data_IF_068959982119
#
_entry.id   IF_068959982119
#
_cell.length_a   1.000
_cell.length_b   1.000
_cell.length_c   1.000
_cell.angle_alpha   90.00
_cell.angle_beta   90.00
_cell.angle_gamma   90.00
#
_symmetry.space_group_name_H-M   'P 1'
#
loop_
_entity.id
_entity.type
_entity.pdbx_description
1 polymer ?
#
# COMPACT_ATOMS: atom_id res chain seq x y z
N UNK A 1 -18.53 -15.42 7.42
CA UNK A 1 -18.34 -14.55 6.88
C UNK A 1 -17.41 -13.70 7.69
N UNK A 2 -16.21 -13.16 7.21
CA UNK A 2 -14.90 -12.69 8.31
C UNK A 2 -15.18 -11.36 8.41
N UNK A 3 -14.78 -11.04 9.63
CA UNK A 3 -14.96 -9.58 9.70
C UNK A 3 -13.61 -9.20 10.14
N UNK A 4 -13.36 -7.76 9.68
CA UNK A 4 -12.59 -6.93 10.57
C UNK A 4 -12.59 -5.98 11.02
N UNK A 5 -12.29 -5.53 12.63
CA UNK A 5 -12.68 -4.66 13.39
C UNK A 5 -11.08 -4.79 13.85
N UNK A 6 -10.60 -3.79 13.65
CA UNK A 6 -9.16 -3.44 13.96
C UNK A 6 -8.39 -2.00 14.10
N UNK A 7 -7.60 -2.00 15.50
CA UNK A 7 -6.85 -0.60 14.86
C UNK A 7 -6.19 -0.24 14.22
N UNK A 8 -6.69 0.14 13.12
CA UNK A 8 -5.72 0.07 12.10
C UNK A 8 -4.24 1.32 12.27
N UNK A 9 -4.32 2.31 12.46
CA UNK A 9 -2.95 3.10 12.73
C UNK A 9 -1.95 2.34 13.53
N UNK A 10 -1.89 1.43 14.74
CA UNK A 10 -1.39 0.17 15.49
C UNK A 10 -0.79 -0.39 14.81
N UNK A 11 -1.24 -1.06 13.85
CA UNK A 11 -1.61 -2.54 12.76
C UNK A 11 0.16 -1.93 11.55
N UNK A 12 -0.34 -0.51 11.55
CA UNK A 12 0.36 -0.20 10.32
C UNK A 12 1.54 0.18 10.81
N UNK A 13 1.27 0.56 12.06
CA UNK A 13 2.97 1.23 12.78
C UNK A 13 3.64 0.28 13.17
N UNK A 14 3.08 -0.70 13.78
CA UNK A 14 3.73 -1.49 14.04
C UNK A 14 4.08 -2.89 13.04
N UNK A 15 3.94 -2.96 11.98
CA UNK A 15 4.41 -3.54 10.84
C UNK A 15 5.14 -3.40 10.16
N UNK A 16 6.22 -4.72 10.15
CA UNK A 16 7.74 -4.89 9.63
C UNK A 16 8.04 -5.03 8.19
N UNK A 17 6.56 -5.46 7.60
CA UNK A 17 6.98 -6.26 6.51
C UNK A 17 6.62 -5.11 5.43
N UNK A 18 7.37 -5.11 3.99
CA UNK A 18 7.20 -4.42 2.87
C UNK A 18 5.54 -4.50 2.60
N UNK A 19 5.20 -5.39 2.72
CA UNK A 19 4.10 -5.51 1.96
C UNK A 19 3.05 -6.85 2.58
N UNK A 20 2.01 -6.52 3.25
CA UNK A 20 1.21 -8.11 4.06
C UNK A 20 -0.57 -7.29 4.19
N UNK A 21 -0.88 -8.49 3.54
CA UNK A 21 -2.50 -8.17 3.12
C UNK A 21 -3.15 -8.58 4.46
N UNK A 22 -4.04 -7.69 4.90
CA UNK A 22 -4.76 -8.10 5.34
C UNK A 22 -6.17 -8.63 5.98
N UNK A 23 -6.86 -7.78 4.68
CA UNK A 23 -8.08 -8.74 4.58
C UNK A 23 -8.26 -8.53 2.89
N UNK A 24 -8.99 -9.44 2.19
CA UNK A 24 -9.97 -9.53 1.35
C UNK A 24 -11.12 -9.81 0.98
N UNK A 25 -12.00 -8.61 0.62
CA UNK A 25 -13.58 -8.98 0.72
C UNK A 25 -13.56 -8.80 -0.77
N UNK A 26 -15.17 -8.92 -0.97
CA UNK A 26 -15.81 -8.72 -2.40
C UNK A 26 -15.06 -7.91 -3.34
N UNK A 27 -15.20 -6.44 -3.04
CA UNK A 27 -14.71 -5.57 -3.51
C UNK A 27 -13.66 -4.73 -2.72
N UNK A 28 -13.00 -5.06 -2.21
CA UNK A 28 -11.96 -4.20 -1.64
C UNK A 28 -10.58 -5.33 -0.98
N UNK A 29 -9.61 -4.53 -0.90
CA UNK A 29 -8.75 -5.31 -0.47
C UNK A 29 -7.91 -4.38 0.64
N UNK A 30 -7.49 -4.59 1.55
CA UNK A 30 -6.74 -3.67 2.69
C UNK A 30 -5.37 -4.71 3.13
N UNK A 31 -4.93 -3.74 2.41
CA UNK A 31 -2.95 -3.97 2.89
C UNK A 31 -2.01 -3.02 3.60
N UNK A 32 -1.40 -3.63 4.53
CA UNK A 32 -0.12 -3.15 5.02
C UNK A 32 1.22 -2.80 4.47
N UNK A 33 1.87 -1.45 4.63
CA UNK A 33 3.07 -1.23 3.86
C UNK A 33 3.98 -0.75 4.57
N UNK A 34 5.23 -1.40 4.69
CA UNK A 34 6.22 -0.52 5.50
C UNK A 34 7.44 -0.22 4.35
N UNK A 35 8.11 0.82 4.31
CA UNK A 35 8.88 1.69 3.25
C UNK A 35 10.14 1.71 4.05
N UNK A 36 11.43 1.20 3.92
CA UNK A 36 12.55 1.14 4.56
C UNK A 36 13.28 3.12 4.30
N UNK A 37 14.12 3.50 4.86
CA UNK A 37 14.85 5.21 4.27
C UNK A 37 14.76 4.75 2.99
N UNK A 38 15.15 5.42 2.07
CA UNK A 38 15.16 4.91 0.67
C UNK A 38 14.70 4.45 -0.53
N UNK A 39 13.51 3.73 0.72
CA UNK A 39 12.91 2.40 -0.39
C UNK A 39 11.90 3.03 -1.25
N UNK A 40 11.57 2.66 -2.60
CA UNK A 40 10.35 3.04 -3.04
C UNK A 40 9.57 1.55 -3.45
N UNK A 41 8.28 1.73 -3.75
CA UNK A 41 7.36 1.35 -4.67
C UNK A 41 7.86 0.59 -5.85
N UNK A 42 8.53 1.67 -6.81
CA UNK A 42 8.77 1.64 -8.07
C UNK A 42 7.35 2.41 -8.88
N UNK A 43 8.03 2.83 -10.11
CA UNK A 43 6.70 3.14 -10.64
C UNK A 43 5.66 2.13 -11.07
N UNK A 44 4.42 2.48 -11.51
CA UNK A 44 3.59 1.43 -11.41
C UNK A 44 2.12 1.87 -11.85
N UNK A 45 0.93 0.84 -12.22
CA UNK A 45 0.06 1.52 -13.00
C UNK A 45 -1.16 0.54 -13.01
N UNK A 46 -1.90 0.32 -12.03
CA UNK A 46 -2.90 -0.43 -11.75
C UNK A 46 -4.37 -0.31 -12.69
N UNK A 47 -4.61 -0.89 -13.84
CA UNK A 47 -5.43 -0.85 -14.87
C UNK A 47 -7.31 -0.78 -14.49
N UNK A 48 -7.10 -1.56 -13.25
CA UNK A 48 -8.83 -2.33 -12.99
C UNK A 48 -9.15 -1.44 -11.55
N UNK A 49 -8.52 -1.11 -10.88
CA UNK A 49 -8.55 -0.76 -9.86
C UNK A 49 -8.43 0.50 -8.95
N UNK A 50 -9.30 1.11 -8.42
CA UNK A 50 -8.41 2.77 -7.62
C UNK A 50 -7.50 2.13 -6.48
N UNK A 51 -6.92 2.79 -5.81
CA UNK A 51 -5.91 2.49 -4.66
C UNK A 51 -6.10 3.67 -3.90
N UNK A 52 -6.82 3.70 -2.46
CA UNK A 52 -6.73 4.45 -1.17
C UNK A 52 -4.94 4.03 -0.65
N UNK A 53 -4.22 5.36 0.10
CA UNK A 53 -3.61 4.63 0.80
C UNK A 53 -3.48 6.23 2.11
N UNK A 54 -3.37 6.29 2.96
CA UNK A 54 -2.81 6.99 4.21
C UNK A 54 -1.32 6.63 4.90
N UNK A 55 -0.92 7.72 5.52
CA UNK A 55 0.29 7.79 5.57
C UNK A 55 0.07 7.63 7.00
N UNK A 56 0.69 6.43 8.04
CA UNK A 56 0.11 6.52 9.41
C UNK A 56 1.71 6.77 10.18
N UNK A 57 3.10 6.93 9.85
CA UNK A 57 3.89 7.22 10.19
C UNK A 57 5.22 7.52 8.94
N UNK A 58 6.13 8.80 9.20
CA UNK A 58 7.06 8.75 8.78
C UNK A 58 6.79 9.83 7.67
N UNK A 59 7.51 10.20 6.49
CA UNK A 59 7.21 11.36 5.57
C UNK A 59 8.12 10.52 4.11
N UNK A 60 7.28 11.08 2.75
CA UNK A 60 7.91 10.71 1.76
C UNK A 60 7.38 11.69 0.71
N UNK A 61 7.12 11.18 -0.45
CA UNK A 61 6.97 11.72 -1.87
C UNK A 61 6.01 11.39 -2.68
N UNK A 62 4.96 11.14 -3.03
CA UNK A 62 4.38 10.21 -3.86
C UNK A 62 4.36 10.99 -5.19
N UNK A 63 4.70 10.21 -6.30
CA UNK A 63 4.78 11.02 -7.55
C UNK A 63 3.16 10.04 -8.81
N UNK A 64 2.53 10.97 -8.55
CA UNK A 64 1.68 10.43 -9.35
C UNK A 64 1.46 11.44 -10.46
N UNK A 65 1.20 10.84 -12.27
CA UNK A 65 1.05 10.97 -13.17
C UNK A 65 2.28 12.09 -13.47
N UNK A 66 3.37 12.12 -12.97
CA UNK A 66 4.81 13.10 -13.60
C UNK A 66 4.44 13.49 -12.37
N UNK A 67 3.80 14.27 -11.28
CA UNK A 67 3.87 15.09 -10.47
C UNK A 67 4.52 14.53 -9.43
N UNK A 68 5.24 15.24 -8.49
CA UNK A 68 5.60 14.76 -7.34
C UNK A 68 5.39 15.67 -5.73
N UNK A 69 4.74 15.43 -4.98
CA UNK A 69 4.00 15.89 -4.05
C UNK A 69 4.78 15.09 -2.91
N UNK A 70 5.23 15.84 -1.76
CA UNK A 70 5.08 15.43 -0.47
C UNK A 70 4.06 15.26 0.18
N UNK A 71 4.75 14.28 1.25
CA UNK A 71 3.31 13.60 2.19
C UNK A 71 3.74 12.89 3.40
N UNK A 72 2.78 13.26 4.29
CA UNK A 72 3.33 12.77 5.59
C UNK A 72 2.47 12.24 6.57
N UNK A 73 2.63 11.92 7.72
CA UNK A 73 1.41 11.13 8.93
C UNK A 73 0.17 12.18 8.66
N UNK A 74 -0.62 11.37 8.49
CA UNK A 74 -2.29 11.48 8.68
C UNK A 74 -2.60 11.76 6.94
N UNK A 75 -1.71 11.94 5.70
CA UNK A 75 -1.74 12.24 4.85
C UNK A 75 -2.84 11.11 4.25
N UNK A 76 -3.77 11.54 3.71
CA UNK A 76 -4.55 10.71 1.99
C UNK A 76 -4.42 10.91 1.02
N UNK A 77 -4.18 9.09 0.27
CA UNK A 77 -3.87 9.77 -1.01
C UNK A 77 -4.74 8.64 -1.89
N UNK A 78 -5.17 9.06 -2.92
CA UNK A 78 -6.11 8.04 -3.99
C UNK A 78 -5.58 8.54 -5.34
N UNK A 79 -5.21 7.27 -5.91
CA UNK A 79 -4.71 7.31 -7.46
C UNK A 79 -5.66 6.36 -8.20
N UNK A 80 -6.50 7.28 -9.14
CA UNK A 80 -7.57 6.34 -9.80
C UNK A 80 -6.80 5.32 -10.91
N UNK A 81 -8.19 4.56 -10.96
CA UNK A 81 -7.26 3.24 -12.09
C UNK A 81 -6.52 3.85 -13.52
N UNK A 82 -5.68 3.27 -13.85
CA UNK A 82 -4.83 3.40 -15.11
C UNK A 82 -3.97 4.61 -14.84
N UNK A 83 -3.66 5.52 -13.52
CA UNK A 83 -2.65 6.78 -13.17
C UNK A 83 -1.77 5.71 -12.73
N UNK A 84 -0.26 6.05 -13.30
CA UNK A 84 1.07 5.96 -13.05
C UNK A 84 1.04 6.83 -11.98
N UNK A 85 2.08 5.95 -10.97
CA UNK A 85 2.17 6.68 -9.65
C UNK A 85 3.60 5.55 -8.84
N UNK A 86 4.10 6.16 -7.92
CA UNK A 86 5.33 5.11 -7.35
C UNK A 86 5.38 6.73 -5.76
N UNK A 87 5.75 5.56 -4.70
CA UNK A 87 5.87 6.10 -3.87
C UNK A 87 7.09 5.66 -2.86
N UNK A 88 7.74 6.98 -2.67
CA UNK A 88 9.33 7.31 -2.05
C UNK A 88 9.10 7.48 -0.68
N UNK A 89 9.49 6.65 -0.26
CA UNK A 89 10.16 7.35 0.80
C UNK A 89 11.62 8.17 1.33
N UNK A 90 10.91 9.26 1.48
CA UNK A 90 12.31 10.19 1.61
C UNK A 90 13.10 10.92 2.99
N UNK A 91 12.74 10.07 4.04
CA UNK A 91 12.96 10.43 5.40
C UNK A 91 14.08 9.09 6.41
N UNK A 92 13.87 9.24 6.82
CA UNK A 92 15.60 8.92 7.48
C UNK A 92 14.96 7.83 8.22
N UNK A 93 14.21 7.37 8.93
CA UNK A 93 13.17 5.96 9.15
C UNK A 93 12.20 5.49 8.49
N UNK A 94 11.56 4.34 8.60
CA UNK A 94 10.26 3.65 8.28
C UNK A 94 9.15 4.37 7.69
N UNK A 95 8.70 4.50 6.75
CA UNK A 95 7.29 5.19 6.34
C UNK A 95 6.49 3.61 6.43
N UNK A 96 5.22 3.95 7.22
CA UNK A 96 4.10 3.14 7.73
C UNK A 96 2.89 3.37 6.94
N UNK A 97 2.34 2.52 5.98
CA UNK A 97 0.76 3.27 5.49
C UNK A 97 0.30 1.61 5.43
N UNK A 98 -1.03 2.19 5.33
CA UNK A 98 -1.91 1.63 4.72
C UNK A 98 -2.73 1.45 3.82
N UNK A 99 -3.30 0.63 2.60
CA UNK A 99 -3.81 0.68 1.30
C UNK A 99 -4.77 -0.20 1.08
N UNK A 100 -5.66 0.58 0.36
CA UNK A 100 -7.32 -0.07 0.02
C UNK A 100 -6.69 0.00 -1.50
N UNK A 101 -7.08 -1.47 -2.01
CA UNK A 101 -7.76 -1.82 -3.84
C UNK A 101 -9.15 -2.00 -3.64
N UNK A 102 -9.87 -1.24 -4.79
CA UNK A 102 -11.00 -1.65 -5.23
C UNK A 102 -11.42 -1.63 -6.66
N UNK A 103 -11.46 -2.55 -7.02
CA UNK A 103 -11.79 -4.02 -6.30
C UNK A 103 -10.62 -4.90 -5.88
N UNK A 104 -10.31 -5.80 -5.59
CA UNK A 104 -9.39 -6.36 -4.67
C UNK A 104 -8.08 -7.04 -6.26
N UNK A 105 -6.88 -6.75 -5.62
CA UNK A 105 -6.05 -7.12 -6.46
C UNK A 105 -6.51 -9.09 -7.33
N UNK A 106 -5.93 -9.29 -7.60
CA UNK A 106 -5.99 -11.14 -8.10
C UNK A 106 -6.13 -11.93 -6.69
N UNK A 107 -7.04 -12.33 -6.27
CA UNK A 107 -6.91 -13.07 -5.08
C UNK A 107 -6.70 -14.42 -4.99
N UNK A 108 -6.19 -15.06 -6.03
CA UNK A 108 -4.82 -16.23 -6.12
C UNK A 108 -3.89 -15.56 -5.44
N UNK A 109 -3.10 -14.77 -6.29
CA UNK A 109 -2.08 -13.83 -6.12
C UNK A 109 -2.20 -13.72 -4.27
N UNK A 110 -3.13 -12.47 -4.00
CA UNK A 110 -3.40 -12.39 -2.83
C UNK A 110 -3.35 -13.08 -1.80
N UNK A 111 -3.68 -14.50 -2.08
CA UNK A 111 -3.84 -15.68 -1.05
C UNK A 111 -2.22 -16.46 -0.78
N UNK A 112 -1.56 -16.18 -2.20
CA UNK A 112 -0.11 -16.53 -2.05
C UNK A 112 0.89 -15.42 -0.89
N UNK A 113 0.03 -14.30 -1.20
CA UNK A 113 0.45 -13.57 -0.64
C UNK A 113 0.46 -12.82 0.62
N UNK A 114 -0.56 -13.64 0.95
CA UNK A 114 -1.11 -13.50 2.62
C UNK A 114 -0.03 -13.51 3.41
N UNK A 115 -0.33 -13.51 5.05
CA UNK A 115 0.57 -13.62 6.15
C UNK A 115 1.57 -13.39 6.09
N UNK A 116 2.15 -11.93 5.47
CA UNK A 116 3.19 -11.11 5.86
C UNK A 116 4.16 -11.59 4.62
N UNK A 117 3.78 -12.17 3.65
CA UNK A 117 5.04 -12.59 2.38
C UNK A 117 4.69 -11.03 1.48
N UNK A 118 5.94 -10.95 1.19
CA UNK A 118 6.67 -9.84 0.86
C UNK A 118 7.12 -10.39 -1.18
N UNK A 119 6.42 -11.06 -1.24
CA UNK A 119 6.59 -11.44 -3.36
C UNK A 119 6.91 -10.60 -3.69
N UNK A 120 7.03 -10.77 -3.61
CA UNK A 120 6.07 -10.18 -4.16
C UNK A 120 6.36 -10.20 -5.21
N UNK A 121 6.00 -10.32 -5.80
CA UNK A 121 5.48 -10.40 -6.37
C UNK A 121 5.26 -10.09 -7.22
N UNK A 122 4.72 -10.32 -7.42
CA UNK A 122 4.34 -10.44 -7.58
C UNK A 122 3.83 -9.84 -7.92
N UNK A 123 3.37 -10.03 -7.73
CA UNK A 123 3.42 -9.82 -7.75
C UNK A 123 2.89 -9.23 -7.62
N UNK A 124 3.33 -8.92 -8.14
CA UNK A 124 2.86 -8.45 -7.78
C UNK A 124 2.34 -7.80 -7.82
N UNK A 125 2.40 -7.95 -7.73
CA UNK A 125 2.33 -7.04 -7.97
C UNK A 125 1.95 -6.44 -7.55
N UNK A 126 2.22 -6.15 -7.37
CA UNK A 126 1.77 -5.69 -7.36
C UNK A 126 1.62 -5.18 -6.76
N UNK A 127 1.61 -4.72 -6.40
CA UNK A 127 1.71 -3.78 -5.78
C UNK A 127 1.32 -4.29 -6.11
#
# INVERSE_FOLDING_TARGET
MKRFIEDIEELAQENKDYRRVLYTGKNMQLVLMSLKAGEQTGEDVHEDHDQFFRIEKGKGEVVIAGDSVKVGKDDAVIVPAGVRHNVINTGQKPMKLFMIYGPPHDPEVVASLGAGETAEPEGDGEP
#
